data_IF_466703329228
#
_entry.id   IF_466703329228
#
_cell.length_a   1.000
_cell.length_b   1.000
_cell.length_c   1.000
_cell.angle_alpha   90.00
_cell.angle_beta   90.00
_cell.angle_gamma   90.00
#
_symmetry.space_group_name_H-M   'P 1'
#
loop_
_entity.id
_entity.type
_entity.pdbx_description
1 polymer ?
#
# COMPACT_ATOMS: atom_id res chain seq x y z
N UNK A 1 -23.42 5.08 15.03
CA UNK A 1 -21.96 4.74 13.69
C UNK A 1 -22.05 5.62 12.63
N UNK A 2 -20.43 5.91 12.85
CA UNK A 2 -20.01 7.08 11.70
C UNK A 2 -19.95 6.74 10.46
N UNK A 3 -21.30 6.83 9.69
CA UNK A 3 -21.45 7.23 8.46
C UNK A 3 -20.00 7.84 7.73
N UNK A 4 -19.19 7.31 7.08
CA UNK A 4 -18.05 7.41 6.34
C UNK A 4 -18.67 7.12 4.76
N UNK A 5 -18.52 8.61 3.97
CA UNK A 5 -19.02 8.05 1.85
C UNK A 5 -18.17 7.52 1.62
N UNK A 6 -18.61 7.36 0.42
CA UNK A 6 -17.76 6.36 -0.34
C UNK A 6 -16.16 6.61 -0.95
N UNK A 7 -15.72 8.23 -1.39
CA UNK A 7 -15.08 8.58 -1.86
C UNK A 7 -13.74 8.63 -0.78
N UNK A 8 -14.12 8.89 0.67
CA UNK A 8 -13.40 8.47 2.28
C UNK A 8 -12.94 6.99 2.27
N UNK A 9 -13.97 6.22 1.87
CA UNK A 9 -13.32 4.86 2.01
C UNK A 9 -12.47 4.59 0.77
N UNK A 10 -12.77 4.75 0.27
CA UNK A 10 -11.96 4.55 -1.13
C UNK A 10 -10.33 5.06 -1.19
N UNK A 11 -10.49 6.29 -0.73
CA UNK A 11 -8.89 6.43 -0.80
C UNK A 11 -8.18 6.10 0.71
N UNK A 12 -8.94 5.91 1.55
CA UNK A 12 -8.07 4.70 2.96
C UNK A 12 -7.76 3.53 2.14
N UNK A 13 -8.63 3.00 1.47
CA UNK A 13 -8.21 1.74 0.84
C UNK A 13 -7.41 1.77 0.36
N UNK A 14 -7.20 2.76 -1.28
CA UNK A 14 -6.03 3.40 -1.69
C UNK A 14 -4.54 3.52 -1.11
N UNK A 15 -5.18 4.45 0.10
CA UNK A 15 -3.65 4.57 0.61
C UNK A 15 -2.68 2.86 1.09
N UNK A 16 -3.82 2.25 1.57
CA UNK A 16 -3.04 0.97 2.07
C UNK A 16 -2.88 -0.22 0.70
N UNK A 17 -3.25 0.17 -0.19
CA UNK A 17 -3.04 -0.83 -1.44
C UNK A 17 -1.95 -0.36 -1.91
N UNK A 18 -1.18 0.87 -2.04
CA UNK A 18 -0.51 1.94 -2.52
C UNK A 18 1.18 1.64 -1.38
N UNK A 19 0.66 0.70 -0.04
CA UNK A 19 2.04 0.54 0.72
C UNK A 19 1.90 1.04 1.92
N UNK A 20 0.83 1.63 2.40
CA UNK A 20 0.74 2.39 3.52
C UNK A 20 0.14 1.53 4.36
N UNK A 21 0.45 1.50 5.83
CA UNK A 21 -0.12 0.16 6.85
C UNK A 21 -1.09 0.33 7.43
N UNK A 22 -2.06 -0.50 7.81
CA UNK A 22 -3.42 -0.26 7.94
C UNK A 22 -3.21 0.51 9.63
N UNK A 23 -2.22 0.12 10.29
CA UNK A 23 -2.30 0.85 11.31
C UNK A 23 -1.82 2.36 11.08
N UNK A 24 -1.31 2.13 10.36
CA UNK A 24 -1.02 3.99 9.81
C UNK A 24 -2.05 4.92 9.36
N UNK A 25 -2.75 3.87 8.54
CA UNK A 25 -3.81 4.79 8.07
C UNK A 25 -5.21 4.84 8.78
N UNK A 26 -5.23 4.04 10.03
CA UNK A 26 -5.64 4.42 11.13
C UNK A 26 -5.71 5.44 12.60
N UNK A 27 -4.24 5.45 12.43
CA UNK A 27 -3.70 7.02 13.31
C UNK A 27 -4.19 7.87 12.42
N UNK A 28 -3.87 8.04 11.32
CA UNK A 28 -4.08 9.00 10.32
C UNK A 28 -5.60 9.41 10.02
N UNK A 29 -6.43 8.22 9.96
CA UNK A 29 -7.65 8.96 9.78
C UNK A 29 -9.04 8.74 10.75
N UNK A 30 -7.96 8.35 12.01
CA UNK A 30 -9.30 8.24 13.13
C UNK A 30 -9.90 6.92 12.65
N UNK A 31 -10.21 6.29 12.05
CA UNK A 31 -10.84 5.28 11.39
C UNK A 31 -9.99 3.56 12.26
N UNK A 32 -10.99 2.59 12.87
CA UNK A 32 -10.79 2.00 13.34
C UNK A 32 -10.11 0.79 12.41
N UNK A 33 -8.95 -0.06 12.59
CA UNK A 33 -8.42 -1.09 12.08
C UNK A 33 -9.29 -1.77 11.27
N UNK A 34 -10.42 -2.60 12.27
CA UNK A 34 -11.27 -3.36 11.90
C UNK A 34 -11.92 -2.91 10.63
N UNK A 35 -12.34 -1.76 11.05
CA UNK A 35 -12.96 -1.14 9.82
C UNK A 35 -12.67 -0.74 8.18
N UNK A 36 -10.76 -0.40 8.08
CA UNK A 36 -10.27 -0.76 7.06
C UNK A 36 -9.62 -1.85 6.58
N UNK A 37 -9.83 -2.87 8.03
CA UNK A 37 -9.76 -4.36 6.74
C UNK A 37 -11.00 -4.71 6.11
N UNK A 38 -11.85 -4.32 7.15
CA UNK A 38 -13.39 -4.64 5.99
C UNK A 38 -13.61 -4.14 4.72
N UNK A 39 -13.40 -2.73 4.40
CA UNK A 39 -13.49 -2.05 3.34
C UNK A 39 -12.45 -2.43 2.32
N UNK A 40 -11.18 -3.08 2.53
CA UNK A 40 -10.00 -3.21 1.61
C UNK A 40 -10.70 -4.57 1.32
N UNK A 41 -11.23 -5.74 2.33
CA UNK A 41 -11.65 -6.87 1.72
C UNK A 41 -13.12 -6.72 0.53
N UNK A 42 -13.72 -6.12 1.12
CA UNK A 42 -14.99 -5.69 0.32
C UNK A 42 -14.34 -5.11 -1.27
N UNK A 43 -12.97 -4.05 -1.26
CA UNK A 43 -12.63 -3.37 -2.36
C UNK A 43 -12.10 -4.61 -3.25
N UNK A 44 -11.25 -5.52 -2.35
CA UNK A 44 -10.23 -6.87 -3.69
C UNK A 44 -11.61 -7.45 -3.81
N UNK A 45 -12.37 -8.02 -3.18
CA UNK A 45 -13.53 -9.02 -3.77
C UNK A 45 -14.50 -8.24 -5.24
N UNK A 46 -14.79 -6.59 -4.96
CA UNK A 46 -15.24 -6.40 -5.87
C UNK A 46 -14.59 -5.70 -7.41
N UNK A 47 -12.53 -6.41 -7.00
CA UNK A 47 -12.09 -5.72 -8.05
C UNK A 47 -12.37 -6.75 -9.04
N UNK A 48 -12.58 -6.55 -10.40
CA UNK A 48 -11.82 -7.73 -12.00
C UNK A 48 -10.48 -7.76 -11.23
N UNK A 49 -10.50 -9.10 -12.52
CA UNK A 49 -8.72 -9.56 -12.26
C UNK A 49 -7.36 -9.06 -13.13
N UNK A 50 -7.92 -7.99 -14.28
CA UNK A 50 -7.54 -6.84 -14.70
C UNK A 50 -6.78 -6.09 -13.36
N UNK A 51 -8.04 -5.79 -12.55
CA UNK A 51 -7.72 -5.02 -11.06
C UNK A 51 -6.65 -5.36 -10.46
N UNK A 52 -7.05 -6.92 -10.06
CA UNK A 52 -6.23 -7.37 -9.17
C UNK A 52 -4.93 -7.50 -9.37
N UNK A 53 -4.31 -8.01 -11.21
CA UNK A 53 -3.19 -8.01 -11.68
C UNK A 53 -2.44 -6.80 -12.00
N UNK A 54 -2.76 -5.98 -11.86
CA UNK A 54 -2.72 -4.17 -11.40
C UNK A 54 -2.20 -4.06 -9.91
N UNK A 55 -3.05 -4.23 -9.20
CA UNK A 55 -2.84 -4.09 -7.92
C UNK A 55 -1.20 -5.09 -7.54
N UNK A 56 -0.87 -6.19 -7.57
CA UNK A 56 0.43 -7.48 -7.82
C UNK A 56 1.33 -6.80 -8.43
N UNK A 57 1.38 -6.37 -9.64
CA UNK A 57 2.24 -5.37 -10.49
C UNK A 57 2.98 -4.26 -9.91
N UNK A 58 1.96 -3.65 -9.34
CA UNK A 58 2.49 -2.09 -8.37
C UNK A 58 2.86 -2.31 -7.04
N UNK A 59 2.65 -4.00 -6.64
CA UNK A 59 3.28 -4.20 -4.79
C UNK A 59 5.32 -4.61 -5.46
N UNK A 60 5.07 -5.51 -6.87
CA UNK A 60 6.26 -6.38 -6.96
C UNK A 60 7.46 -5.08 -7.95
N UNK A 61 6.98 -3.81 -7.89
CA UNK A 61 7.07 -2.90 -8.76
C UNK A 61 7.67 -1.87 -8.03
N UNK A 62 7.22 -2.08 -6.42
CA UNK A 62 7.61 -1.04 -5.53
C UNK A 62 8.99 -1.78 -4.75
N UNK A 63 8.47 -3.27 -4.72
CA UNK A 63 9.40 -4.18 -4.13
C UNK A 63 11.06 -4.17 -4.59
N UNK A 64 10.90 -4.45 -6.15
CA UNK A 64 12.02 -4.50 -7.01
C UNK A 64 12.88 -3.14 -6.94
N UNK A 65 12.10 -1.99 -6.66
CA UNK A 65 12.73 -0.52 -6.95
C UNK A 65 13.38 -0.27 -5.67
N UNK A 66 12.51 -0.33 -4.22
CA UNK A 66 13.14 -1.00 -2.82
C UNK A 66 14.66 -1.73 -3.10
N UNK A 67 14.27 -2.79 -3.83
CA UNK A 67 15.89 -3.44 -3.13
C UNK A 67 16.77 -2.86 -4.43
N UNK A 68 16.71 -2.71 -5.74
CA UNK A 68 17.77 -1.52 -6.82
C UNK A 68 18.18 -0.33 -5.85
N UNK A 69 17.45 0.56 -5.19
CA UNK A 69 17.76 1.65 -4.36
C UNK A 69 18.52 1.33 -3.15
N UNK A 70 18.67 -0.53 -2.36
CA UNK A 70 19.59 -0.64 -1.66
C UNK A 70 20.81 -1.22 -2.36
N UNK A 71 20.50 -2.02 -3.43
CA UNK A 71 21.48 -2.09 -4.16
C UNK A 71 23.01 -0.71 -4.56
N UNK A 72 22.07 0.22 -5.23
CA UNK A 72 22.54 1.23 -5.26
C UNK A 72 23.27 2.09 -4.37
N UNK A 73 22.80 1.98 -3.26
CA UNK A 73 23.25 2.40 -2.07
C UNK A 73 24.68 1.55 -1.62
N UNK A 74 24.53 0.38 -1.66
CA UNK A 74 25.87 -1.01 -0.87
C UNK A 74 26.62 -0.07 -2.26
N UNK A 75 26.63 -0.42 -3.18
CA UNK A 75 27.53 -0.36 -4.49
C UNK A 75 28.37 1.30 -4.45
N UNK A 76 27.37 2.32 -3.35
CA UNK A 76 28.17 3.49 -3.84
C UNK A 76 29.01 3.10 -2.17
N UNK A 77 29.04 2.56 -1.56
CA UNK A 77 29.61 2.48 -0.28
C UNK A 77 30.85 1.44 -0.58
N UNK A 78 30.75 0.63 -0.89
CA UNK A 78 31.66 -1.04 -1.47
C UNK A 78 32.71 -0.11 -2.56
N UNK A 79 31.90 0.52 -3.40
CA UNK A 79 33.04 1.15 -4.34
C UNK A 79 34.00 2.33 -4.48
N UNK A 80 33.48 3.07 -2.56
CA UNK A 80 34.53 4.11 -2.66
C UNK A 80 35.53 3.46 -1.33
N UNK A 81 35.47 2.09 -0.75
CA UNK A 81 36.75 1.28 -0.27
C UNK A 81 37.97 1.74 -1.30
N UNK A 82 38.91 2.34 -0.60
CA UNK A 82 40.23 2.40 -1.33
C UNK A 82 40.89 0.89 -1.44
#
# INVERSE_FOLDING_TARGET
MKKYDEEFKREAVRKIIEGQTVRSVSRELGVSENQLHAWKKMRLEAATDSEKDLIKLKKELREVKMENEILKKAALIFGRSP
#
